data_IF_928944130617
#
_entry.id   IF_928944130617
#
_cell.length_a   1.000
_cell.length_b   1.000
_cell.length_c   1.000
_cell.angle_alpha   90.00
_cell.angle_beta   90.00
_cell.angle_gamma   90.00
#
_symmetry.space_group_name_H-M   'P 1'
#
loop_
_entity.id
_entity.type
_entity.pdbx_description
1 polymer ?
#
# COMPACT_ATOMS: atom_id res chain seq x y z
N UNK A 1 27.17 -12.50 6.07
CA UNK A 1 27.28 -11.17 5.82
C UNK A 1 25.72 -11.13 6.44
N UNK A 2 25.90 -10.30 7.64
CA UNK A 2 24.09 -9.75 8.01
C UNK A 2 24.44 -8.40 7.01
N UNK A 3 23.59 -8.30 6.02
CA UNK A 3 22.68 -7.59 4.71
C UNK A 3 22.15 -6.85 6.18
N UNK A 4 22.30 -5.19 6.19
CA UNK A 4 21.07 -4.54 7.10
C UNK A 4 19.84 -4.52 6.15
N UNK A 5 18.65 -4.14 6.89
CA UNK A 5 17.52 -4.59 5.81
C UNK A 5 17.21 -3.10 4.90
N UNK A 6 16.71 -3.18 3.94
CA UNK A 6 16.90 -2.29 3.09
C UNK A 6 14.86 -2.12 3.45
N UNK A 7 14.98 -0.76 4.10
CA UNK A 7 14.27 0.04 4.16
C UNK A 7 13.27 0.57 3.26
N UNK A 8 12.09 0.47 3.20
CA UNK A 8 11.36 0.99 1.92
C UNK A 8 11.42 -0.20 0.54
N UNK A 9 11.93 -1.50 0.98
CA UNK A 9 12.28 -2.14 -0.48
C UNK A 9 10.85 -2.62 -1.63
N UNK A 10 10.04 -2.20 -1.15
CA UNK A 10 8.50 -2.41 -2.35
C UNK A 10 8.28 -1.09 -3.13
N UNK A 11 8.95 0.08 -2.10
CA UNK A 11 8.47 1.64 -2.85
C UNK A 11 10.01 1.76 -3.83
N UNK A 12 11.02 1.13 -3.20
CA UNK A 12 11.82 1.43 -3.73
C UNK A 12 12.16 0.47 -5.34
N UNK A 13 11.58 -0.83 -5.22
CA UNK A 13 11.16 -1.22 -6.07
C UNK A 13 10.88 -1.00 -7.49
N UNK A 14 9.41 0.04 -6.78
CA UNK A 14 8.10 0.47 -7.50
C UNK A 14 9.19 1.69 -8.21
N UNK A 15 9.90 2.39 -7.98
CA UNK A 15 10.60 3.38 -8.74
C UNK A 15 11.62 2.74 -9.16
N UNK A 16 12.01 1.06 -9.06
CA UNK A 16 13.04 1.54 -9.66
C UNK A 16 12.38 0.93 -11.65
N UNK A 17 10.94 0.37 -11.90
CA UNK A 17 10.60 0.59 -13.00
C UNK A 17 10.26 1.54 -13.70
N UNK A 18 10.96 2.88 -13.13
CA UNK A 18 10.60 3.95 -14.15
C UNK A 18 11.84 4.24 -14.39
N UNK A 19 13.56 3.61 -14.16
CA UNK A 19 14.59 3.99 -14.73
C UNK A 19 14.90 3.81 -16.18
N UNK A 20 15.05 4.91 -16.75
CA UNK A 20 14.93 4.86 -18.12
C UNK A 20 14.01 5.49 -18.80
N UNK A 21 12.93 6.09 -18.05
CA UNK A 21 12.09 7.08 -19.17
C UNK A 21 11.44 8.03 -18.55
N UNK A 22 12.72 8.46 -17.46
CA UNK A 22 12.75 9.75 -17.26
C UNK A 22 13.46 10.72 -17.75
N UNK A 23 12.98 11.02 -18.95
CA UNK A 23 13.95 11.92 -19.94
C UNK A 23 13.45 12.87 -20.51
N UNK A 24 12.34 13.05 -20.08
CA UNK A 24 10.99 14.58 -19.85
C UNK A 24 11.27 15.42 -19.14
N UNK A 25 11.52 16.60 -19.54
CA UNK A 25 11.07 17.91 -19.04
C UNK A 25 10.00 17.79 -18.98
N UNK A 26 9.06 17.69 -17.83
CA UNK A 26 7.23 17.95 -18.08
C UNK A 26 7.79 18.82 -16.46
N UNK A 27 6.69 19.78 -16.45
CA UNK A 27 6.51 20.25 -15.05
C UNK A 27 5.01 19.72 -15.07
N UNK A 28 4.92 18.74 -13.52
CA UNK A 28 3.86 17.99 -12.87
C UNK A 28 2.76 18.73 -13.05
N UNK A 29 1.74 18.15 -13.87
CA UNK A 29 0.80 18.68 -13.86
C UNK A 29 -0.57 17.66 -13.01
N UNK A 30 -0.44 18.01 -11.99
CA UNK A 30 -1.28 17.50 -11.03
C UNK A 30 -2.91 17.70 -11.07
N UNK A 31 -2.96 16.50 -11.19
CA UNK A 31 -4.53 16.37 -11.39
C UNK A 31 -5.34 17.06 -9.71
N UNK A 32 -6.60 16.71 -10.23
CA UNK A 32 -7.83 16.96 -8.85
C UNK A 32 -7.21 15.85 -8.02
N UNK A 33 -7.17 14.65 -8.22
CA UNK A 33 -6.59 13.52 -7.53
C UNK A 33 -5.41 13.38 -6.77
N UNK A 34 -4.53 13.80 -7.80
CA UNK A 34 -2.75 13.99 -7.18
C UNK A 34 -3.01 15.00 -6.33
N UNK A 35 -3.51 16.06 -6.01
CA UNK A 35 -3.12 17.33 -5.67
C UNK A 35 -3.61 16.87 -3.80
N UNK A 36 -5.02 15.55 -4.00
CA UNK A 36 -5.80 15.64 -2.86
C UNK A 36 -4.91 14.59 -1.96
N UNK A 37 -3.97 13.72 -3.22
CA UNK A 37 -3.49 12.55 -2.20
C UNK A 37 -2.14 13.05 -1.76
N UNK A 38 -1.97 14.24 -2.23
CA UNK A 38 -0.20 14.78 -1.49
C UNK A 38 -0.70 15.84 -0.22
N UNK A 39 -1.90 16.32 -0.29
CA UNK A 39 -2.14 16.86 0.79
C UNK A 39 -3.02 16.03 1.78
N UNK A 40 -3.29 14.80 1.41
CA UNK A 40 -2.97 13.89 2.82
C UNK A 40 -1.81 13.29 3.31
N UNK A 41 -1.12 13.46 2.25
CA UNK A 41 0.35 12.78 2.30
C UNK A 41 0.89 13.35 3.57
N UNK A 42 1.30 14.84 3.29
CA UNK A 42 1.55 15.76 3.81
C UNK A 42 1.22 15.79 5.52
N UNK A 43 -0.58 15.60 5.52
CA UNK A 43 -0.79 15.49 6.75
C UNK A 43 -0.36 14.05 7.53
N UNK A 44 -0.43 13.12 7.13
CA UNK A 44 -0.21 11.80 7.26
C UNK A 44 1.84 11.72 8.00
N UNK A 45 2.79 12.97 7.80
CA UNK A 45 3.64 13.07 7.64
C UNK A 45 3.89 13.86 9.32
N UNK A 46 3.00 14.94 8.89
CA UNK A 46 2.79 16.02 10.17
C UNK A 46 2.64 14.96 12.01
N UNK A 47 1.72 13.99 11.23
CA UNK A 47 1.65 13.00 12.24
C UNK A 47 2.26 11.91 12.67
N UNK A 48 3.38 11.64 12.16
CA UNK A 48 4.37 10.80 12.41
C UNK A 48 4.06 9.57 11.61
N UNK A 49 2.94 9.37 10.09
CA UNK A 49 2.98 8.27 10.24
C UNK A 49 3.24 7.78 8.83
N UNK A 50 4.33 7.22 8.71
CA UNK A 50 5.62 6.63 7.47
C UNK A 50 4.45 5.39 6.80
N UNK A 51 4.43 5.86 5.42
CA UNK A 51 3.74 5.05 4.33
C UNK A 51 4.69 4.18 4.09
N UNK A 52 5.83 5.10 3.22
CA UNK A 52 6.69 4.10 2.53
C UNK A 52 7.39 2.94 3.22
N UNK A 53 8.03 2.79 4.58
CA UNK A 53 8.54 1.77 5.41
C UNK A 53 7.21 2.04 6.23
N UNK A 54 7.83 0.12 6.70
CA UNK A 54 6.61 -0.38 7.37
C UNK A 54 5.31 -0.22 7.44
N UNK A 55 4.55 -0.33 6.73
CA UNK A 55 3.19 0.38 6.18
C UNK A 55 1.94 -0.04 7.54
N UNK A 56 2.10 -1.30 7.50
CA UNK A 56 1.59 -2.27 8.83
C UNK A 56 2.15 -1.54 10.10
N UNK A 57 3.27 -1.65 10.80
CA UNK A 57 3.83 -1.30 11.70
C UNK A 57 3.42 0.24 12.07
N UNK A 58 3.55 1.23 11.39
CA UNK A 58 3.00 2.73 10.96
C UNK A 58 1.47 3.05 11.45
N UNK A 59 0.79 1.92 10.81
CA UNK A 59 -0.39 2.14 11.31
C UNK A 59 -1.61 1.58 12.40
N UNK A 60 -0.67 0.07 12.36
CA UNK A 60 -0.97 -0.56 13.10
C UNK A 60 -0.36 -0.47 14.97
N UNK A 61 -0.39 0.69 15.06
CA UNK A 61 0.65 1.28 16.46
C UNK A 61 -0.57 0.39 18.00
N UNK A 62 0.38 0.30 18.86
CA UNK A 62 0.00 -0.82 19.86
C UNK A 62 -1.38 -0.78 20.27
N UNK A 63 -2.08 0.91 20.49
CA UNK A 63 -3.55 1.62 20.74
C UNK A 63 -3.93 1.89 19.92
N UNK A 64 -3.85 2.67 18.40
CA UNK A 64 -4.45 3.26 17.57
C UNK A 64 -4.38 3.11 16.42
N UNK A 65 -5.05 1.55 15.71
CA UNK A 65 -5.39 1.34 14.18
C UNK A 65 -6.98 2.50 13.91
N UNK A 66 -7.70 2.02 14.87
CA UNK A 66 -8.89 3.05 14.68
C UNK A 66 -8.67 4.38 15.02
N UNK A 67 -8.01 4.99 15.54
CA UNK A 67 -7.92 6.72 15.65
C UNK A 67 -7.27 6.84 14.66
N UNK A 68 -6.00 6.32 14.10
CA UNK A 68 -5.68 6.34 12.85
C UNK A 68 -6.11 6.72 11.41
N UNK A 69 -7.04 5.28 11.29
CA UNK A 69 -7.99 5.83 10.50
C UNK A 69 -9.03 6.29 10.28
N UNK A 70 -9.27 6.65 11.85
CA UNK A 70 -10.66 8.31 12.52
C UNK A 70 -9.84 9.33 11.47
N UNK A 71 -8.75 9.79 11.75
CA UNK A 71 -8.13 10.86 11.76
C UNK A 71 -7.98 10.95 9.99
N UNK A 72 -7.21 9.48 9.17
CA UNK A 72 -6.90 9.45 7.87
C UNK A 72 -8.37 9.37 7.12
N UNK A 73 -9.30 9.00 7.39
CA UNK A 73 -10.34 8.63 6.94
C UNK A 73 -10.99 10.11 7.46
N UNK A 74 -11.32 10.95 8.36
CA UNK A 74 -11.73 12.32 8.44
C UNK A 74 -11.42 12.84 7.51
N UNK A 75 -9.71 13.26 7.00
CA UNK A 75 -9.11 13.52 6.16
C UNK A 75 -9.77 13.14 4.46
N UNK A 76 -9.94 12.16 3.96
CA UNK A 76 -10.22 11.43 3.27
C UNK A 76 -11.47 12.08 3.28
N UNK A 77 -12.64 11.77 4.50
CA UNK A 77 -13.96 12.10 4.02
C UNK A 77 -14.14 13.53 3.88
N UNK A 78 -13.52 14.58 4.14
CA UNK A 78 -13.58 16.39 4.25
C UNK A 78 -12.83 15.81 2.55
N UNK A 79 -12.36 15.40 1.99
CA UNK A 79 -12.13 15.47 0.63
C UNK A 79 -12.84 14.56 -0.61
N UNK A 80 -14.03 13.35 -0.17
CA UNK A 80 -14.90 12.74 -0.62
C UNK A 80 -15.21 13.60 -1.84
N UNK A 81 -15.99 14.40 -1.41
CA UNK A 81 -16.95 15.31 -2.08
C UNK A 81 -16.14 15.85 -3.52
N UNK A 82 -14.98 16.58 -2.90
CA UNK A 82 -13.98 16.66 -3.92
C UNK A 82 -13.39 15.81 -4.91
N UNK A 83 -13.24 14.66 -4.32
CA UNK A 83 -12.79 13.30 -4.92
C UNK A 83 -14.05 13.13 -6.27
N UNK A 84 -15.40 13.09 -5.48
CA UNK A 84 -16.13 12.85 -6.18
C UNK A 84 -16.51 13.67 -7.62
N UNK A 85 -16.11 14.76 -7.85
CA UNK A 85 -15.97 15.91 -8.27
C UNK A 85 -15.46 15.72 -9.31
N UNK A 86 -13.80 15.27 -9.33
CA UNK A 86 -12.80 15.02 -9.87
C UNK A 86 -12.79 13.93 -11.33
N UNK A 87 -12.84 14.54 -12.80
CA UNK A 87 -12.72 13.86 -13.74
C UNK A 87 -12.93 11.95 -13.55
N UNK A 88 -14.12 11.54 -14.37
CA UNK A 88 -13.94 10.40 -14.36
C UNK A 88 -12.86 9.88 -14.85
N UNK A 89 -11.88 10.09 -15.71
CA UNK A 89 -10.76 9.79 -16.21
C UNK A 89 -9.50 9.96 -15.36
N UNK A 90 -10.00 10.44 -14.29
CA UNK A 90 -8.97 10.31 -13.05
C UNK A 90 -9.06 9.91 -11.73
N UNK A 91 -10.64 9.55 -11.16
CA UNK A 91 -11.52 8.36 -10.89
C UNK A 91 -10.77 7.25 -11.35
N UNK A 92 -10.79 6.55 -12.52
CA UNK A 92 -10.38 5.46 -13.06
C UNK A 92 -8.64 5.50 -12.91
N UNK A 93 -7.86 5.94 -12.32
CA UNK A 93 -6.70 5.98 -11.86
C UNK A 93 -6.42 6.70 -10.60
N UNK A 94 -6.23 6.01 -9.75
CA UNK A 94 -6.44 6.43 -8.55
C UNK A 94 -4.93 6.80 -8.06
N UNK A 95 -5.05 8.01 -6.80
CA UNK A 95 -3.13 7.80 -6.32
C UNK A 95 -3.00 6.08 -5.43
N UNK A 96 -1.70 5.88 -5.68
CA UNK A 96 -1.20 4.79 -4.79
C UNK A 96 -1.52 5.08 -3.00
N UNK A 97 -1.66 6.22 -2.47
CA UNK A 97 -1.88 6.26 -0.87
C UNK A 97 -3.42 6.19 -1.13
N UNK A 98 -4.29 6.67 -1.54
CA UNK A 98 -5.54 6.57 -1.45
C UNK A 98 -6.14 4.62 -1.98
N UNK A 99 -5.39 4.16 -2.90
CA UNK A 99 -5.13 2.42 -2.81
C UNK A 99 -4.94 2.26 -1.56
N UNK A 100 -4.24 2.50 -0.91
CA UNK A 100 -3.81 1.94 0.38
C UNK A 100 -4.62 2.09 1.45
N UNK A 101 -5.16 3.48 1.70
CA UNK A 101 -5.44 3.73 2.87
C UNK A 101 -7.30 2.99 2.54
N UNK A 102 -7.91 3.40 1.25
CA UNK A 102 -8.96 2.29 1.31
C UNK A 102 -9.25 0.88 1.40
N UNK A 103 -7.64 -0.08 1.35
CA UNK A 103 -7.10 -0.71 2.08
C UNK A 103 -7.61 -1.01 3.83
N UNK A 104 -6.60 -0.45 3.90
CA UNK A 104 -6.61 -0.75 5.33
C UNK A 104 -7.38 -0.04 5.87
N UNK A 105 -8.00 0.88 6.04
CA UNK A 105 -9.39 1.79 6.85
C UNK A 105 -10.77 1.45 5.83
N UNK A 106 -10.97 0.62 4.80
CA UNK A 106 -12.13 0.04 4.71
C UNK A 106 -12.58 -1.52 4.21
N UNK A 107 -11.59 -2.14 3.09
CA UNK A 107 -11.50 -3.45 3.36
C UNK A 107 -10.97 -4.20 3.73
N UNK A 108 -9.73 -4.04 4.63
CA UNK A 108 -9.39 -5.21 5.58
C UNK A 108 -9.47 -4.11 7.69
N UNK A 109 -10.10 -3.20 7.33
CA UNK A 109 -10.12 -2.67 8.79
C UNK A 109 -10.57 -3.68 9.70
N UNK A 110 -11.37 -4.50 9.50
CA UNK A 110 -12.15 -5.19 10.77
C UNK A 110 -11.01 -6.12 11.18
N UNK A 111 -10.47 -6.82 9.78
CA UNK A 111 -9.11 -7.84 9.96
C UNK A 111 -8.20 -7.68 11.12
N UNK A 112 -7.91 -6.10 10.54
CA UNK A 112 -6.72 -5.90 11.04
C UNK A 112 -7.15 -5.18 12.53
N UNK A 113 -7.96 -4.53 12.88
CA UNK A 113 -7.92 -4.44 14.05
C UNK A 113 -8.38 -5.83 14.95
N UNK A 114 -8.68 -7.20 14.33
CA UNK A 114 -8.47 -8.62 15.16
C UNK A 114 -7.25 -8.60 14.99
N UNK A 115 -6.31 -8.45 13.89
CA UNK A 115 -5.01 -9.22 14.21
C UNK A 115 -3.92 -7.92 14.78
N UNK A 116 -4.21 -6.76 15.50
CA UNK A 116 -3.62 -5.49 15.10
C UNK A 116 -2.40 -5.94 16.70
N UNK A 117 -2.74 -6.58 17.82
CA UNK A 117 -1.51 -6.72 18.57
C UNK A 117 -0.49 -8.16 17.96
N UNK A 118 -0.88 -9.22 17.27
CA UNK A 118 -0.29 -10.12 16.78
C UNK A 118 0.86 -9.11 15.70
N UNK A 119 -0.22 -8.30 14.74
CA UNK A 119 0.72 -8.01 13.75
C UNK A 119 1.55 -6.94 13.85
N UNK A 120 1.43 -5.89 15.25
CA UNK A 120 2.04 -4.54 15.24
C UNK A 120 3.47 -4.79 14.93
N UNK A 121 3.97 -5.42 15.45
CA UNK A 121 5.78 -5.42 15.39
C UNK A 121 5.96 -6.40 14.19
N UNK A 122 5.23 -7.59 13.55
CA UNK A 122 5.49 -8.64 12.72
C UNK A 122 6.60 -7.75 11.77
N UNK A 123 6.17 -6.86 10.93
CA UNK A 123 6.47 -6.30 9.84
C UNK A 123 7.97 -6.04 9.92
N UNK A 124 8.14 -5.23 11.17
CA UNK A 124 9.90 -4.90 11.35
C UNK A 124 10.63 -5.68 11.64
N UNK A 125 9.85 -6.98 12.76
CA UNK A 125 10.95 -8.15 12.99
C UNK A 125 10.72 -8.92 11.93
N UNK A 126 10.09 -9.80 10.97
CA UNK A 126 10.50 -10.18 10.35
C UNK A 126 10.40 -9.53 8.30
N UNK A 127 10.61 -8.47 8.22
CA UNK A 127 11.20 -7.83 6.78
C UNK A 127 13.22 -8.49 6.61
N UNK A 128 13.73 -8.33 7.78
CA UNK A 128 14.94 -8.38 7.62
C UNK A 128 15.20 -10.26 7.46
N UNK A 129 14.47 -11.02 8.35
CA UNK A 129 14.46 -12.11 7.98
C UNK A 129 14.23 -12.62 6.71
N UNK A 130 12.85 -12.19 6.24
CA UNK A 130 12.40 -12.64 5.02
C UNK A 130 13.37 -12.18 4.02
N UNK A 131 13.78 -11.05 3.64
CA UNK A 131 15.23 -10.52 3.49
C UNK A 131 16.10 -11.31 3.20
N UNK A 132 16.79 -11.52 4.34
CA UNK A 132 17.76 -12.61 4.27
C UNK A 132 17.22 -14.49 3.94
N UNK A 133 16.12 -14.14 3.93
CA UNK A 133 15.55 -15.56 3.61
C UNK A 133 15.62 -15.60 2.21
N UNK A 134 14.96 -14.32 1.47
CA UNK A 134 14.96 -14.48 -0.03
C UNK A 134 16.46 -13.95 -1.00
N UNK A 135 17.48 -13.61 -0.20
CA UNK A 135 18.56 -12.99 -0.41
C UNK A 135 19.23 -14.52 -0.74
N UNK A 136 19.43 -15.27 0.39
CA UNK A 136 19.79 -17.12 0.15
C UNK A 136 19.02 -17.43 -0.79
N UNK A 137 18.13 -17.21 -1.74
CA UNK A 137 17.46 -17.80 -2.86
C UNK A 137 17.94 -17.41 -4.47
N UNK A 138 19.37 -16.00 -4.01
CA UNK A 138 20.04 -15.64 -5.02
C UNK A 138 18.79 -14.30 -5.67
N UNK A 139 18.07 -13.71 -4.84
CA UNK A 139 17.07 -12.46 -5.32
C UNK A 139 17.77 -11.29 -4.46
N UNK A 140 17.99 -10.42 -5.42
CA UNK A 140 18.36 -9.29 -4.51
C UNK A 140 17.80 -7.90 -5.10
N UNK A 141 17.56 -6.81 -4.41
CA UNK A 141 17.77 -4.95 -4.80
C UNK A 141 18.77 -4.98 -5.84
N UNK A 142 18.37 -4.85 -7.01
CA UNK A 142 19.07 -4.10 -7.85
C UNK A 142 18.36 -2.65 -8.76
N UNK A 143 18.75 -1.43 -8.45
CA UNK A 143 17.94 -0.70 -9.16
C UNK A 143 17.97 -1.03 -10.44
N UNK A 144 19.00 -0.81 -11.48
CA UNK A 144 19.28 -0.98 -12.60
C UNK A 144 18.78 -2.24 -12.86
N UNK A 145 17.82 -3.18 -12.02
CA UNK A 145 17.64 -4.58 -12.82
C UNK A 145 16.43 -5.14 -12.18
N UNK A 146 15.12 -4.24 -13.08
CA UNK A 146 14.05 -4.50 -12.46
C UNK A 146 13.14 -5.64 -12.13
N UNK A 147 13.78 -6.85 -13.02
CA UNK A 147 13.30 -7.89 -12.70
C UNK A 147 13.41 -8.80 -11.15
N UNK A 148 14.85 -8.85 -11.02
CA UNK A 148 15.61 -8.23 -9.86
C UNK A 148 14.85 -8.45 -8.51
N UNK A 149 14.94 -6.95 -8.72
CA UNK A 149 14.42 -6.56 -7.59
C UNK A 149 12.72 -6.84 -7.59
N UNK A 150 12.14 -6.64 -8.66
CA UNK A 150 10.81 -7.65 -8.29
C UNK A 150 10.64 -8.55 -7.93
N UNK A 151 11.52 -9.58 -8.29
CA UNK A 151 11.39 -11.09 -7.55
C UNK A 151 11.73 -10.72 -6.16
N UNK A 152 12.62 -10.25 -5.61
CA UNK A 152 13.35 -10.08 -4.27
C UNK A 152 12.08 -9.29 -3.57
N UNK A 153 11.48 -8.30 -4.32
CA UNK A 153 10.56 -7.58 -3.13
C UNK A 153 9.12 -8.65 -3.24
N UNK A 154 8.59 -9.02 -4.10
CA UNK A 154 7.82 -10.17 -4.21
C UNK A 154 7.63 -11.62 -3.44
N UNK A 155 8.95 -11.90 -3.33
CA UNK A 155 9.43 -12.94 -2.18
C UNK A 155 9.80 -12.23 -0.69
N UNK A 156 9.96 -11.38 -0.62
CA UNK A 156 9.75 -10.81 1.17
C UNK A 156 8.56 -10.68 1.14
N UNK A 157 7.75 -10.03 0.01
CA UNK A 157 6.17 -9.64 1.14
C UNK A 157 5.19 -10.57 0.41
N UNK A 158 5.33 -12.37 0.11
CA UNK A 158 4.89 -13.49 0.23
C UNK A 158 5.69 -13.97 1.45
N UNK A 159 6.64 -13.70 1.88
CA UNK A 159 7.38 -14.55 3.39
C UNK A 159 6.42 -13.86 4.04
N UNK A 160 6.74 -12.35 4.60
CA UNK A 160 5.86 -11.87 5.77
C UNK A 160 4.17 -11.95 5.51
N UNK A 161 3.88 -12.37 4.27
CA UNK A 161 1.83 -12.61 4.06
C UNK A 161 2.01 -14.14 4.88
N UNK A 162 3.15 -15.03 4.79
CA UNK A 162 2.96 -16.10 5.15
C UNK A 162 2.89 -16.14 6.77
N UNK A 163 3.62 -15.39 7.33
CA UNK A 163 4.46 -15.14 8.48
C UNK A 163 2.55 -15.00 9.40
N UNK A 164 2.16 -13.70 8.68
CA UNK A 164 0.71 -13.05 9.41
C UNK A 164 -0.32 -13.94 9.32
N UNK A 165 -0.27 -15.42 8.67
CA UNK A 165 -1.45 -16.31 8.79
C UNK A 165 -1.17 -16.75 10.26
N UNK A 166 -0.19 -16.70 10.83
CA UNK A 166 -0.07 -17.19 12.31
C UNK A 166 -0.81 -16.57 13.51
N UNK A 167 -1.41 -15.41 12.43
CA UNK A 167 -2.15 -14.06 13.88
C UNK A 167 -3.73 -15.09 13.53
N UNK A 168 -4.06 -14.82 11.97
CA UNK A 168 -5.66 -15.41 11.52
C UNK A 168 -5.31 -16.18 10.40
N UNK A 169 -5.93 -17.24 10.76
CA UNK A 169 -5.61 -18.39 9.02
C UNK A 169 -7.77 -17.88 8.46
N UNK A 170 -7.50 -16.83 7.77
CA UNK A 170 -8.72 -16.07 7.87
C UNK A 170 -8.15 -15.98 5.80
N UNK A 171 -9.27 -15.97 4.82
CA UNK A 171 -9.23 -15.18 3.72
C UNK A 171 -8.80 -13.81 3.62
N UNK A 172 -9.27 -12.87 4.12
CA UNK A 172 -8.55 -11.77 4.52
C UNK A 172 -6.96 -11.76 4.52
N UNK A 173 -6.94 -12.39 5.34
CA UNK A 173 -5.49 -12.54 5.85
C UNK A 173 -4.58 -13.08 5.44
N UNK A 174 -4.77 -13.73 4.50
CA UNK A 174 -4.48 -14.50 3.21
C UNK A 174 -3.16 -13.60 1.98
N UNK A 175 -4.00 -12.11 2.38
CA UNK A 175 -3.24 -11.51 0.91
C UNK A 175 -2.95 -10.30 1.55
N UNK A 176 -3.19 -10.07 2.53
CA UNK A 176 -2.86 -8.70 3.35
C UNK A 176 -1.89 -7.82 3.10
N UNK A 177 -0.38 -8.73 3.42
CA UNK A 177 0.58 -7.78 3.25
C UNK A 177 0.75 -7.81 1.78
N UNK A 178 0.45 -9.12 0.99
CA UNK A 178 0.49 -9.02 -0.72
C UNK A 178 -0.14 -7.06 -1.32
N UNK A 179 -1.00 -7.18 -0.51
CA UNK A 179 -2.38 -6.13 -0.97
C UNK A 179 -1.32 -4.76 -0.70
N UNK A 180 -0.77 -4.46 0.64
CA UNK A 180 -0.29 -3.29 0.98
C UNK A 180 1.10 -3.55 0.03
N UNK A 181 1.81 -4.37 0.06
CA UNK A 181 3.22 -4.39 -0.42
C UNK A 181 2.71 -4.16 -1.87
N UNK A 182 1.51 -4.22 -2.92
CA UNK A 182 1.72 -3.57 -4.33
C UNK A 182 1.08 -2.54 -4.03
N UNK A 183 0.45 -1.95 -2.94
CA UNK A 183 -0.38 -0.49 -2.92
C UNK A 183 1.63 0.29 -2.93
N UNK A 184 2.13 -0.03 -1.41
CA UNK A 184 3.76 0.49 -1.67
C UNK A 184 4.48 0.48 -3.02
N UNK A 185 4.78 -0.75 -4.01
CA UNK A 185 5.40 -0.52 -5.27
C UNK A 185 4.35 1.10 -6.39
N UNK A 186 3.43 0.80 -5.92
CA UNK A 186 2.70 2.05 -7.18
C UNK A 186 2.90 2.73 -6.31
N UNK A 187 2.78 3.12 -5.10
CA UNK A 187 3.72 4.61 -4.45
C UNK A 187 5.27 5.04 -4.95
N UNK A 188 5.96 4.11 -4.77
CA UNK A 188 7.19 4.15 -5.58
C UNK A 188 7.48 4.51 -6.98
N UNK A 189 6.07 4.00 -7.99
CA UNK A 189 6.13 4.49 -9.24
C UNK A 189 5.73 6.16 -9.35
N UNK A 190 4.49 6.40 -8.38
CA UNK A 190 3.99 7.66 -8.73
C UNK A 190 5.26 7.96 -7.94
N UNK A 191 5.58 8.38 -7.04
CA UNK A 191 6.95 9.56 -6.96
C UNK A 191 7.81 9.21 -7.81
N UNK A 192 7.93 8.38 -8.44
CA UNK A 192 9.19 8.84 -9.70
C UNK A 192 8.54 9.47 -10.59
N UNK A 193 7.38 9.40 -10.79
CA UNK A 193 6.97 10.40 -11.80
C UNK A 193 6.00 11.87 -11.16
N UNK A 194 6.33 12.19 -10.23
CA UNK A 194 6.76 13.57 -9.24
C UNK A 194 5.04 13.23 -8.62
N UNK A 195 4.60 12.21 -8.00
CA UNK A 195 3.56 12.22 -7.72
C UNK A 195 2.15 12.01 -8.60
N UNK A 196 2.42 11.81 -9.92
CA UNK A 196 1.26 11.85 -11.20
C UNK A 196 0.93 10.50 -11.10
N UNK A 197 -0.26 10.18 -10.46
CA UNK A 197 -0.87 8.90 -10.63
C UNK A 197 -1.11 8.31 -11.99
N UNK A 198 -1.77 9.50 -12.73
CA UNK A 198 -1.98 9.19 -14.08
C UNK A 198 -1.03 8.52 -15.06
N UNK A 199 0.46 8.80 -15.06
CA UNK A 199 1.25 8.10 -15.53
C UNK A 199 1.83 7.04 -14.74
N UNK A 200 1.68 6.78 -13.46
CA UNK A 200 1.74 5.37 -12.81
C UNK A 200 1.12 4.21 -13.59
N UNK A 201 -0.22 4.38 -13.53
CA UNK A 201 -1.31 3.69 -14.25
C UNK A 201 -0.50 3.60 -15.83
N UNK A 202 -0.45 4.82 -16.33
CA UNK A 202 -0.24 4.27 -17.92
C UNK A 202 1.38 3.19 -17.99
N UNK A 203 1.81 3.41 -17.07
CA UNK A 203 3.09 2.36 -16.72
C UNK A 203 2.53 0.83 -16.44
N UNK A 204 1.37 1.14 -15.55
CA UNK A 204 0.88 -0.48 -15.45
C UNK A 204 0.48 -1.45 -16.26
N UNK A 205 -0.07 -0.27 -17.23
CA UNK A 205 -0.79 -1.09 -18.38
C UNK A 205 0.17 -1.11 -19.72
N UNK A 206 2.08 -0.92 -19.26
CA UNK A 206 2.91 -1.60 -20.10
C UNK A 206 3.21 -2.86 -20.15
N UNK A 207 4.03 -2.73 -20.68
CA UNK A 207 4.80 -5.18 -20.43
C UNK A 207 6.20 -4.11 -19.62
N UNK A 208 6.69 -2.89 -19.14
CA UNK A 208 7.40 -2.62 -18.63
C UNK A 208 7.63 -3.69 -16.97
N UNK A 209 6.63 -3.07 -16.12
CA UNK A 209 6.74 -3.99 -15.25
C UNK A 209 6.74 -5.38 -15.00
N UNK A 210 7.36 -6.52 -14.69
CA UNK A 210 7.31 -7.49 -14.16
C UNK A 210 5.96 -8.19 -13.97
N UNK A 211 5.67 -9.04 -14.45
CA UNK A 211 4.31 -9.98 -14.70
C UNK A 211 3.89 -10.15 -13.00
N UNK A 212 4.82 -10.55 -12.21
CA UNK A 212 4.75 -10.29 -10.52
C UNK A 212 4.52 -9.77 -9.32
N UNK A 213 5.45 -8.35 -9.94
CA UNK A 213 4.77 -7.59 -9.62
C UNK A 213 3.75 -6.41 -9.57
N UNK A 214 3.10 -6.28 -10.16
CA UNK A 214 2.16 -6.24 -11.82
C UNK A 214 0.96 -7.25 -11.10
N UNK A 215 1.33 -7.99 -10.75
CA UNK A 215 -0.06 -9.13 -10.22
C UNK A 215 -0.09 -7.89 -8.60
N UNK A 216 1.04 -8.24 -7.80
CA UNK A 216 0.23 -7.64 -6.76
C UNK A 216 0.19 -5.61 -6.70
N UNK A 217 0.65 -5.24 -7.68
CA UNK A 217 -0.04 -3.87 -7.31
C UNK A 217 -1.94 -4.05 -8.11
N UNK A 218 -2.09 -4.51 -8.75
CA UNK A 218 -3.40 -5.13 -9.79
C UNK A 218 -4.10 -5.74 -8.14
N UNK A 219 -3.51 -6.55 -7.24
CA UNK A 219 -3.97 -7.39 -6.40
C UNK A 219 -4.79 -6.23 -5.62
N UNK A 220 -3.87 -4.70 -5.04
CA UNK A 220 -3.95 -3.54 -4.21
C UNK A 220 -4.69 -2.91 -4.94
N UNK A 221 -5.13 -2.65 -6.22
CA UNK A 221 -6.32 -1.89 -6.80
C UNK A 221 -7.65 -2.77 -6.74
N UNK A 222 -7.45 -3.97 -6.65
CA UNK A 222 -8.32 -4.72 -6.52
C UNK A 222 -9.35 -4.87 -5.20
N UNK A 223 -8.29 -5.19 -4.24
CA UNK A 223 -8.69 -5.26 -2.87
C UNK A 223 -9.13 -3.58 -2.49
N UNK A 224 -8.55 -2.78 -2.72
CA UNK A 224 -9.46 -1.30 -2.34
C UNK A 224 -10.67 -1.04 -3.02
N UNK A 225 -11.24 -1.36 -4.02
CA UNK A 225 -12.32 -2.07 -4.68
C UNK A 225 -13.51 -2.27 -3.60
N UNK A 226 -12.99 -3.77 -2.95
CA UNK A 226 -13.73 -4.24 -2.33
C UNK A 226 -14.75 -3.18 -0.75
N UNK A 227 -15.67 -3.62 -0.91
CA UNK A 227 -16.46 -3.14 0.01
C UNK A 227 -16.49 -3.94 1.54
N UNK A 228 -16.55 -3.70 2.75
CA UNK A 228 -16.37 -4.94 3.66
C UNK A 228 -18.09 -5.11 3.54
N UNK A 229 -18.08 -6.74 3.81
CA UNK A 229 -19.33 -7.37 4.18
C UNK A 229 -19.93 -7.05 5.36
N UNK A 230 -21.13 -6.29 5.54
CA UNK A 230 -21.87 -6.58 6.65
C UNK A 230 -22.92 -7.68 6.61
N UNK A 231 -21.88 -8.30 7.66
CA UNK A 231 -22.65 -9.38 8.23
C UNK A 231 -24.18 -9.34 8.82
N UNK A 232 -25.04 -9.94 8.29
CA UNK A 232 -26.80 -9.29 8.91
C UNK A 232 -26.25 -9.54 10.22
N UNK A 233 -26.01 -9.10 10.84
CA UNK A 233 -26.92 -9.30 12.64
C UNK A 233 -27.93 -9.43 12.94
N UNK A 234 -28.56 -10.38 12.72
CA UNK A 234 -29.66 -10.15 13.08
C UNK A 234 -30.29 -9.92 14.62
N UNK A 235 -29.83 -8.89 14.87
CA UNK A 235 -30.34 -8.32 16.39
C UNK A 235 -30.64 -6.59 15.98
N UNK A 236 -31.68 -6.45 16.01
CA UNK A 236 -32.33 -5.27 16.02
C UNK A 236 -32.03 -4.66 17.56
N UNK A 237 -31.61 -4.20 17.74
CA UNK A 237 -31.68 -2.99 18.85
C UNK A 237 -31.13 -1.89 19.38
N UNK A 238 -30.97 -0.78 19.55
CA UNK A 238 -30.26 0.35 19.38
C UNK A 238 -28.75 1.17 18.61
N UNK A 239 -29.25 2.02 17.77
CA UNK A 239 -28.25 3.15 17.29
C UNK A 239 -27.26 4.06 18.35
N UNK A 240 -26.26 2.55 18.28
CA UNK A 240 -24.96 3.85 18.14
C UNK A 240 -23.98 3.06 17.10
N UNK A 241 -23.46 3.89 16.31
CA UNK A 241 -22.05 3.80 16.01
C UNK A 241 -21.47 2.85 15.01
N UNK A 242 -20.17 2.69 14.30
CA UNK A 242 -19.66 4.27 13.59
C UNK A 242 -19.51 3.53 12.23
N UNK A 243 -19.67 4.53 11.40
CA UNK A 243 -18.96 5.03 10.03
C UNK A 243 -18.12 5.74 10.17
#
# INVERSE_FOLDING_TARGET
MNADEITHLQFDTGASFTDGLLNIDKKPLWTCIDMISAEIEANMLINHIDIHNHFLTSILQPTKLADVCRQVFKLYREKLDVLNNCPESERLTPSALLVALQIVCVSRHQVLMRINECATTMETTLANKCQQFCASRGESMQPNHPIRSCAFAECTAKCINLQLKECEDSKETFNLYNEIAGAQMLMGIEAAFDGQSHQAHQLLRSQTIPLKCRTLIQKSLIASLETPKLEKSDNAANNDLPF
#
